data_IF_571944433188
#
_entry.id   IF_571944433188
#
_cell.length_a   1.000
_cell.length_b   1.000
_cell.length_c   1.000
_cell.angle_alpha   90.00
_cell.angle_beta   90.00
_cell.angle_gamma   90.00
#
_symmetry.space_group_name_H-M   'P 1'
#
loop_
_entity.id
_entity.type
_entity.pdbx_description
1 polymer ?
#
# COMPACT_ATOMS: atom_id res chain seq x y z
N UNK A 1 -6.21 28.12 -6.57
CA UNK A 1 -6.17 26.62 -6.94
C UNK A 1 -4.63 26.15 -6.66
N UNK A 2 -4.44 25.29 -5.92
CA UNK A 2 -3.36 24.73 -5.67
C UNK A 2 -3.43 23.39 -6.77
N UNK A 3 -2.43 23.44 -8.03
CA UNK A 3 -2.61 22.31 -8.58
C UNK A 3 -1.87 20.81 -7.80
N UNK A 4 -3.47 20.66 -8.00
CA UNK A 4 -2.83 18.95 -7.49
C UNK A 4 -1.93 18.23 -7.74
N UNK A 5 -1.20 18.15 -6.81
CA UNK A 5 0.47 17.15 -7.38
C UNK A 5 -0.06 15.62 -7.98
N UNK A 6 0.68 15.25 -9.05
CA UNK A 6 0.41 14.19 -9.66
C UNK A 6 0.10 12.84 -8.96
N UNK A 7 -0.86 11.82 -9.15
CA UNK A 7 -0.72 10.87 -7.93
C UNK A 7 1.06 9.74 -8.28
N UNK A 8 1.52 9.91 -6.86
CA UNK A 8 3.01 8.96 -7.23
C UNK A 8 2.63 7.45 -7.59
N UNK A 9 1.78 6.89 -8.06
CA UNK A 9 0.89 5.65 -8.59
C UNK A 9 1.34 5.58 -10.02
N UNK A 10 0.93 6.95 -11.00
CA UNK A 10 1.01 7.16 -12.19
C UNK A 10 2.61 7.31 -13.13
N UNK A 11 3.27 7.51 -11.59
CA UNK A 11 4.81 7.28 -12.83
C UNK A 11 5.59 6.01 -12.61
N UNK A 12 6.50 5.53 -13.15
CA UNK A 12 6.68 4.76 -13.57
C UNK A 12 8.31 3.38 -12.27
N UNK A 13 7.67 2.67 -11.89
CA UNK A 13 8.28 1.66 -10.93
C UNK A 13 9.19 0.84 -11.70
N UNK A 14 9.97 0.68 -10.39
CA UNK A 14 11.28 -0.31 -10.31
C UNK A 14 10.55 -2.09 -9.59
N UNK A 15 10.35 -2.84 -10.04
CA UNK A 15 9.78 -3.89 -10.24
C UNK A 15 10.47 -5.00 -9.91
N UNK A 16 10.78 -5.73 -8.47
CA UNK A 16 11.82 -7.25 -8.27
C UNK A 16 10.78 -7.89 -8.65
N UNK A 17 10.58 -9.12 -9.62
CA UNK A 17 9.62 -10.25 -9.81
C UNK A 17 10.58 -11.54 -9.48
N UNK A 18 12.09 -11.60 -8.95
CA UNK A 18 12.67 -12.94 -9.01
C UNK A 18 13.28 -12.88 -9.80
N UNK A 19 13.87 -12.49 -10.98
CA UNK A 19 14.58 -12.51 -12.05
C UNK A 19 16.16 -12.31 -11.56
N UNK A 20 16.33 -11.78 -10.52
CA UNK A 20 17.75 -11.41 -10.09
C UNK A 20 18.40 -11.88 -8.48
N UNK A 21 19.38 -12.54 -7.43
CA UNK A 21 19.06 -12.83 -6.14
C UNK A 21 18.90 -10.99 -5.68
N UNK A 22 18.16 -11.48 -4.87
CA UNK A 22 17.34 -9.97 -4.08
C UNK A 22 18.26 -9.01 -2.72
N UNK A 23 19.15 -9.94 -2.56
CA UNK A 23 20.29 -8.92 -2.15
C UNK A 23 21.25 -7.88 -3.21
N UNK A 24 21.17 -8.27 -4.30
CA UNK A 24 21.85 -7.93 -5.42
C UNK A 24 20.91 -6.52 -5.97
N UNK A 25 19.58 -7.16 -6.45
CA UNK A 25 18.32 -5.59 -6.73
C UNK A 25 18.32 -4.97 -5.52
N UNK A 26 18.64 -4.92 -4.14
CA UNK A 26 18.27 -3.73 -2.85
C UNK A 26 19.59 -3.35 -3.19
N UNK A 27 20.79 -3.71 -3.29
CA UNK A 27 22.03 -3.29 -3.82
C UNK A 27 22.06 -2.07 -4.63
N UNK A 28 21.54 -2.58 -6.04
CA UNK A 28 21.58 -1.81 -6.61
C UNK A 28 19.84 -0.24 -6.54
N UNK A 29 18.81 -0.75 -5.75
CA UNK A 29 17.58 -0.17 -5.87
C UNK A 29 17.45 0.53 -4.65
N UNK A 30 18.19 1.90 -3.56
CA UNK A 30 18.63 2.11 -2.74
C UNK A 30 16.94 3.16 -2.09
N UNK A 31 16.13 3.16 -1.82
CA UNK A 31 14.91 4.50 -1.76
C UNK A 31 15.83 5.64 -1.37
N UNK A 32 16.98 5.49 -1.12
CA UNK A 32 17.32 7.60 -0.63
C UNK A 32 17.85 7.75 -1.93
N UNK A 33 18.60 6.92 -3.40
CA UNK A 33 19.67 7.11 -4.34
C UNK A 33 18.86 7.15 -5.64
N UNK A 34 17.52 6.93 -5.48
CA UNK A 34 16.71 7.15 -7.04
C UNK A 34 15.67 8.51 -6.68
N UNK A 35 15.43 9.02 -7.48
CA UNK A 35 14.12 10.33 -7.24
C UNK A 35 13.11 9.95 -7.84
N UNK A 36 12.57 10.15 -6.82
CA UNK A 36 10.84 10.41 -7.70
C UNK A 36 10.11 10.62 -8.35
N UNK A 37 11.52 11.83 -9.04
CA UNK A 37 11.09 12.64 -10.84
C UNK A 37 11.44 11.00 -11.77
N UNK A 38 12.35 9.94 -11.47
CA UNK A 38 12.75 9.52 -12.56
C UNK A 38 11.79 7.69 -12.08
N UNK A 39 11.40 7.30 -10.92
CA UNK A 39 10.59 6.58 -10.28
C UNK A 39 10.16 6.89 -9.14
N UNK A 40 9.15 6.33 -9.23
CA UNK A 40 7.94 6.89 -8.10
C UNK A 40 8.03 5.61 -7.14
N UNK A 41 8.28 5.06 -7.00
CA UNK A 41 8.42 3.46 -6.19
C UNK A 41 9.34 2.18 -6.76
N UNK A 42 9.57 1.63 -5.14
CA UNK A 42 10.36 0.82 -5.50
C UNK A 42 9.78 -0.42 -5.17
N UNK A 43 9.39 -1.50 -5.97
CA UNK A 43 8.63 -3.30 -4.84
C UNK A 43 8.78 -3.69 -5.26
N UNK A 44 8.67 -4.65 -5.04
CA UNK A 44 9.20 -6.38 -4.77
C UNK A 44 7.62 -7.30 -4.15
N UNK A 45 7.84 -8.51 -4.66
CA UNK A 45 6.80 -9.44 -4.90
C UNK A 45 6.61 -10.76 -4.23
N UNK A 46 6.31 -11.66 -3.61
CA UNK A 46 6.49 -12.85 -2.98
C UNK A 46 6.57 -13.32 -4.48
N UNK A 47 7.62 -14.82 -5.28
CA UNK A 47 8.18 -15.11 -6.09
C UNK A 47 6.53 -15.34 -7.13
N UNK A 48 5.70 -16.27 -6.61
CA UNK A 48 3.98 -17.32 -6.89
C UNK A 48 3.13 -16.11 -7.35
N UNK A 49 3.36 -14.91 -6.31
CA UNK A 49 2.30 -13.82 -6.54
C UNK A 49 1.87 -12.62 -7.41
N UNK A 50 2.61 -12.48 -8.29
CA UNK A 50 3.33 -11.36 -9.29
C UNK A 50 2.34 -11.58 -10.56
N UNK A 51 2.23 -13.16 -10.89
CA UNK A 51 1.33 -13.90 -11.72
C UNK A 51 0.36 -13.97 -11.57
N UNK A 52 -0.19 -14.25 -10.49
CA UNK A 52 -1.45 -14.45 -10.22
C UNK A 52 -2.90 -13.55 -9.68
N UNK A 53 -2.15 -12.17 -9.42
CA UNK A 53 -2.92 -11.08 -9.45
C UNK A 53 -3.59 -11.24 -10.01
N UNK A 54 -5.11 -10.42 -10.40
CA UNK A 54 -5.83 -10.08 -11.23
C UNK A 54 -6.07 -8.48 -10.91
N UNK A 55 -6.19 -8.07 -11.79
CA UNK A 55 -6.48 -6.46 -11.59
C UNK A 55 -8.53 -6.49 -11.71
N UNK A 56 -8.62 -6.01 -9.88
CA UNK A 56 -10.20 -5.63 -10.09
C UNK A 56 -10.49 -4.98 -11.58
N UNK A 57 -12.40 -5.37 -11.65
CA UNK A 57 -12.69 -3.86 -12.18
C UNK A 57 -13.09 -2.74 -11.47
N UNK A 58 -11.84 -1.68 -11.74
CA UNK A 58 -11.33 -0.39 -11.52
C UNK A 58 -12.89 0.24 -12.00
N UNK A 59 -13.23 0.40 -13.07
CA UNK A 59 -13.92 1.12 -14.00
C UNK A 59 -15.61 0.44 -13.66
N UNK A 60 -16.07 -0.21 -13.49
CA UNK A 60 -17.18 -0.79 -12.96
C UNK A 60 -17.27 -0.53 -11.57
N UNK A 61 -16.89 -0.27 -10.75
CA UNK A 61 -16.43 0.29 -9.20
C UNK A 61 -17.04 1.60 -9.09
N UNK A 62 -15.59 2.67 -10.19
CA UNK A 62 -15.92 3.73 -10.06
C UNK A 62 -17.39 3.82 -10.58
N UNK A 63 -18.08 3.53 -11.46
CA UNK A 63 -19.12 3.62 -11.79
C UNK A 63 -20.11 3.68 -10.52
N UNK A 64 -20.16 2.67 -9.92
CA UNK A 64 -21.31 2.14 -9.10
C UNK A 64 -21.28 3.22 -8.14
N UNK A 65 -19.80 3.85 -7.71
CA UNK A 65 -19.70 4.66 -6.63
C UNK A 65 -20.02 5.80 -6.81
N UNK A 66 -20.47 6.31 -8.07
CA UNK A 66 -20.29 7.87 -8.50
C UNK A 66 -21.83 7.78 -8.75
N UNK A 67 -22.82 6.46 -9.57
CA UNK A 67 -23.94 6.84 -9.63
C UNK A 67 -24.69 6.64 -8.20
N UNK A 68 -24.00 5.97 -7.06
CA UNK A 68 -24.16 5.74 -5.75
C UNK A 68 -24.22 7.19 -4.83
N UNK A 69 -23.08 7.93 -4.99
CA UNK A 69 -22.79 9.37 -4.37
C UNK A 69 -24.05 10.16 -4.82
N UNK A 70 -24.70 10.46 -5.68
CA UNK A 70 -25.65 11.03 -6.12
C UNK A 70 -27.19 11.08 -5.94
N UNK A 71 -27.04 9.95 -5.04
CA UNK A 71 -28.55 9.55 -4.38
C UNK A 71 -28.44 9.01 -3.12
N UNK A 72 -27.48 8.99 -2.19
CA UNK A 72 -26.62 8.69 -0.76
C UNK A 72 -27.18 9.85 -0.22
N UNK A 73 -28.14 9.96 0.85
CA UNK A 73 -27.92 11.02 1.95
C UNK A 73 -26.52 10.49 2.87
N UNK A 74 -26.18 9.58 3.05
CA UNK A 74 -24.54 9.67 3.99
C UNK A 74 -24.11 8.05 3.34
N UNK A 75 -23.14 8.26 2.97
CA UNK A 75 -21.59 7.09 2.65
C UNK A 75 -20.98 6.71 4.30
N UNK A 76 -21.06 5.11 4.02
CA UNK A 76 -21.10 4.57 5.47
C UNK A 76 -19.52 3.21 5.50
N UNK A 77 -19.19 2.99 6.28
CA UNK A 77 -18.05 1.81 6.47
C UNK A 77 -18.64 0.36 5.74
N UNK A 78 -19.54 0.14 5.85
CA UNK A 78 -20.46 -0.37 5.78
C UNK A 78 -20.90 -1.17 3.94
N UNK A 79 -20.89 0.37 3.74
CA UNK A 79 -21.36 0.53 2.38
C UNK A 79 -20.24 0.04 1.45
N UNK A 80 -19.16 0.38 1.64
CA UNK A 80 -17.69 0.53 1.38
C UNK A 80 -17.15 -0.85 1.36
N UNK A 81 -17.77 -1.82 2.68
CA UNK A 81 -17.42 -2.81 2.53
C UNK A 81 -18.13 -3.85 1.84
N UNK A 82 -19.09 -3.31 1.72
CA UNK A 82 -20.28 -4.24 0.36
C UNK A 82 -19.64 -4.07 -0.70
N UNK A 83 -19.27 -2.62 -1.35
CA UNK A 83 -18.08 -2.53 -2.75
C UNK A 83 -17.59 -3.42 -2.74
N UNK A 84 -16.23 -3.72 -1.30
CA UNK A 84 -15.41 -4.66 -1.64
C UNK A 84 -15.39 -5.72 -1.78
N UNK A 85 -16.72 -6.45 -1.19
CA UNK A 85 -17.23 -7.78 -1.43
C UNK A 85 -17.21 -8.14 -2.95
N UNK A 86 -18.79 -6.83 -4.11
CA UNK A 86 -19.02 -7.01 -4.75
C UNK A 86 -18.44 -7.10 -5.86
N UNK A 87 -17.14 -6.08 -5.79
CA UNK A 87 -15.76 -5.96 -6.59
C UNK A 87 -15.11 -6.53 -6.54
N UNK A 88 -14.33 -7.05 -5.83
CA UNK A 88 -12.86 -8.44 -5.22
C UNK A 88 -11.93 -7.12 -5.14
N UNK A 89 -12.33 -5.96 -4.10
CA UNK A 89 -11.91 -5.04 -3.95
C UNK A 89 -10.95 -5.47 -2.76
N UNK A 90 -10.73 -6.34 -2.13
CA UNK A 90 -10.29 -6.82 -0.50
C UNK A 90 -8.76 -6.52 -0.59
N UNK A 91 -7.87 -5.80 -1.25
CA UNK A 91 -6.72 -5.76 -1.09
C UNK A 91 -6.86 -5.05 0.08
N UNK A 92 -5.32 -4.81 0.29
CA UNK A 92 -4.76 -3.27 1.87
C UNK A 92 -3.66 -3.58 2.00
N UNK A 93 -3.09 -2.38 2.89
CA UNK A 93 -2.03 -2.02 2.91
C UNK A 93 -1.57 -1.74 4.17
N UNK A 94 -0.81 -2.12 5.16
CA UNK A 94 0.11 -1.09 6.08
C UNK A 94 0.76 -0.51 5.85
N UNK A 95 0.91 0.91 6.36
CA UNK A 95 1.30 2.09 6.38
C UNK A 95 2.72 2.66 6.86
N UNK A 96 4.01 2.68 6.69
CA UNK A 96 5.05 2.64 7.29
C UNK A 96 5.66 3.64 6.78
N UNK A 97 5.54 4.88 7.94
CA UNK A 97 6.58 6.17 7.55
C UNK A 97 7.63 5.97 8.45
N UNK A 98 8.82 6.50 7.52
CA UNK A 98 10.31 6.31 8.54
C UNK A 98 10.96 7.43 7.26
N UNK A 99 11.87 8.28 8.30
CA UNK A 99 12.58 9.28 8.08
C UNK A 99 14.05 9.03 7.91
N UNK A 100 15.04 8.12 9.05
CA UNK A 100 16.34 7.92 8.77
C UNK A 100 16.31 6.53 8.46
N UNK A 101 17.26 6.10 7.76
CA UNK A 101 17.88 4.41 7.65
C UNK A 101 16.55 3.39 7.00
N UNK A 102 15.80 4.85 5.87
CA UNK A 102 15.00 3.59 5.15
C UNK A 102 15.41 2.55 4.61
N UNK A 103 16.57 2.74 3.60
CA UNK A 103 17.04 1.47 3.25
C UNK A 103 17.36 0.18 3.68
N UNK A 104 17.36 0.56 5.31
CA UNK A 104 17.79 -0.62 6.34
C UNK A 104 16.71 -1.46 6.42
N UNK A 105 15.71 -0.48 6.50
CA UNK A 105 14.31 -1.12 6.88
C UNK A 105 13.88 -1.66 5.33
N UNK A 106 13.43 -1.09 4.64
CA UNK A 106 13.21 -1.44 3.38
C UNK A 106 13.96 -3.37 3.02
N UNK A 107 15.35 -3.07 3.15
CA UNK A 107 15.90 -4.32 2.95
C UNK A 107 15.62 -5.67 3.98
N UNK A 108 14.90 -5.18 5.14
CA UNK A 108 14.28 -6.30 5.94
C UNK A 108 13.23 -6.73 5.39
N UNK A 109 12.07 -5.27 5.45
CA UNK A 109 10.85 -5.73 4.56
C UNK A 109 10.80 -6.42 3.54
N UNK A 110 11.45 -6.03 2.45
CA UNK A 110 11.45 -6.50 0.97
C UNK A 110 11.67 -8.16 0.70
N UNK A 111 12.91 -8.17 1.66
CA UNK A 111 13.45 -9.92 2.43
C UNK A 111 12.43 -10.60 2.69
N UNK A 112 11.91 -10.26 3.51
CA UNK A 112 11.03 -10.93 4.42
C UNK A 112 9.28 -11.04 3.76
N UNK A 113 9.26 -9.92 2.67
CA UNK A 113 7.79 -10.20 1.86
C UNK A 113 7.99 -11.30 0.49
N UNK A 114 9.52 -11.42 0.03
CA UNK A 114 10.15 -11.96 -0.65
C UNK A 114 10.38 -14.05 -0.44
N UNK A 115 10.47 -14.00 0.88
CA UNK A 115 10.76 -14.72 2.19
C UNK A 115 9.53 -15.74 2.51
N UNK A 116 7.99 -15.00 2.17
CA UNK A 116 6.86 -14.97 2.33
C UNK A 116 6.81 -15.10 3.81
N UNK A 117 7.19 -14.27 4.30
CA UNK A 117 7.28 -14.04 6.24
C UNK A 117 5.90 -12.58 5.82
N UNK A 118 5.70 -12.02 4.87
CA UNK A 118 4.53 -10.79 5.12
C UNK A 118 3.97 -11.03 4.25
N UNK A 119 2.86 -10.14 3.34
CA UNK A 119 2.08 -10.39 2.87
C UNK A 119 2.68 -10.50 1.38
N UNK A 120 1.92 -10.68 0.36
CA UNK A 120 2.42 -11.01 -0.62
C UNK A 120 3.14 -9.70 -1.69
N UNK A 121 3.22 -8.66 -1.38
CA UNK A 121 3.85 -7.34 -1.96
C UNK A 121 4.23 -6.39 -1.24
N UNK A 122 5.56 -5.71 -1.55
CA UNK A 122 5.48 -4.10 -0.49
C UNK A 122 5.93 -3.60 -1.41
N UNK A 123 6.03 -2.08 -1.21
CA UNK A 123 6.67 -1.26 -2.16
C UNK A 123 7.17 -0.24 -0.74
N UNK A 124 8.14 0.39 -1.16
CA UNK A 124 8.80 1.91 -0.76
C UNK A 124 8.70 3.27 -1.85
N UNK A 125 8.37 4.38 -1.19
CA UNK A 125 8.43 5.51 -1.63
C UNK A 125 10.19 5.68 -2.19
N UNK A 126 10.44 6.33 -3.36
CA UNK A 126 12.01 6.53 -3.68
C UNK A 126 12.29 8.18 -3.01
N UNK A 127 13.48 8.62 -3.10
CA UNK A 127 13.57 10.05 -2.81
C UNK A 127 12.93 11.30 -3.25
N UNK A 128 12.22 12.35 -2.42
CA UNK A 128 11.46 13.48 -3.23
C UNK A 128 12.14 14.51 -2.19
N UNK A 129 12.19 15.21 -2.91
CA UNK A 129 13.26 16.46 -2.55
C UNK A 129 12.33 17.61 -1.52
N UNK A 130 10.77 17.34 -1.76
CA UNK A 130 9.79 18.03 -1.01
C UNK A 130 9.45 16.91 0.34
N UNK A 131 9.88 15.92 0.41
CA UNK A 131 8.83 15.14 1.47
C UNK A 131 10.51 14.14 2.36
N UNK A 132 10.18 15.06 3.98
CA UNK A 132 10.91 14.35 4.56
C UNK A 132 10.86 13.15 5.27
N UNK A 133 10.06 12.24 4.43
CA UNK A 133 9.82 10.46 5.43
C UNK A 133 9.96 9.93 3.92
N UNK A 134 10.05 8.87 3.95
CA UNK A 134 9.72 7.65 3.06
C UNK A 134 7.93 6.82 3.68
N UNK A 135 7.51 6.20 3.11
CA UNK A 135 6.36 5.16 3.22
C UNK A 135 6.54 4.10 2.65
N UNK A 136 6.80 2.74 3.20
CA UNK A 136 6.51 1.63 3.04
C UNK A 136 5.24 1.25 3.35
N UNK A 137 4.92 0.48 2.03
CA UNK A 137 3.23 -0.22 1.82
C UNK A 137 3.83 -1.74 2.06
N UNK A 138 3.01 -2.39 2.99
CA UNK A 138 3.02 -3.79 3.05
C UNK A 138 1.88 -4.65 2.43
N UNK A 139 1.50 -5.23 1.58
CA UNK A 139 -0.13 -5.30 1.10
C UNK A 139 -0.40 -6.75 1.45
N UNK A 140 -1.70 -6.98 2.04
CA UNK A 140 -2.43 -8.28 2.38
C UNK A 140 -3.46 -8.48 1.41
N UNK A 141 -4.13 -9.88 1.05
CA UNK A 141 -4.96 -10.01 0.09
C UNK A 141 -6.34 -9.85 0.32
N UNK A 142 -6.97 -9.82 1.79
CA UNK A 142 -8.02 -9.36 2.37
C UNK A 142 -7.87 -8.67 3.66
N UNK A 143 -9.01 -7.40 3.06
CA UNK A 143 -8.40 -6.84 4.70
C UNK A 143 -9.21 -6.87 5.75
N UNK A 144 -10.41 -7.53 5.43
CA UNK A 144 -11.67 -8.01 6.13
C UNK A 144 -11.23 -9.38 7.16
N UNK A 145 -9.90 -10.24 6.42
CA UNK A 145 -9.45 -11.42 7.15
C UNK A 145 -8.82 -10.35 7.79
N UNK A 146 -9.16 -10.24 9.46
CA UNK A 146 -8.05 -9.70 10.52
C UNK A 146 -6.97 -10.42 11.40
N UNK A 147 -7.22 -11.84 11.12
CA UNK A 147 -6.01 -12.79 11.66
C UNK A 147 -5.12 -12.84 10.86
N UNK A 148 -5.32 -12.48 9.28
CA UNK A 148 -4.42 -12.20 8.46
C UNK A 148 -3.28 -10.94 8.48
N UNK A 149 -4.44 -9.93 8.38
CA UNK A 149 -3.95 -8.68 8.61
C UNK A 149 -2.50 -8.28 10.18
N UNK A 150 -3.38 -9.03 10.66
CA UNK A 150 -2.48 -9.05 12.41
C UNK A 150 -1.49 -10.01 12.02
N UNK A 151 -1.20 -10.92 11.57
CA UNK A 151 0.06 -11.86 11.09
C UNK A 151 0.99 -11.19 10.80
N UNK A 152 0.61 -10.46 10.09
CA UNK A 152 1.32 -9.79 9.13
C UNK A 152 1.89 -8.30 9.74
N UNK A 153 1.46 -7.81 10.66
CA UNK A 153 1.79 -6.74 11.68
C UNK A 153 2.59 -7.34 12.67
N UNK A 154 2.29 -8.81 13.40
CA UNK A 154 3.18 -9.02 14.53
C UNK A 154 4.44 -9.55 13.68
N UNK A 155 4.60 -9.75 11.84
CA UNK A 155 5.75 -10.26 11.70
C UNK A 155 6.64 -9.01 11.19
N UNK A 156 6.11 -8.21 10.88
CA UNK A 156 6.59 -6.81 10.65
C UNK A 156 7.17 -6.07 12.09
N UNK A 157 6.71 -6.33 13.09
CA UNK A 157 7.64 -6.10 14.58
C UNK A 157 8.63 -6.79 14.90
N UNK A 158 8.34 -8.36 14.51
CA UNK A 158 9.78 -8.96 14.63
C UNK A 158 10.66 -9.02 13.14
N UNK A 159 10.41 -8.48 12.59
CA UNK A 159 11.24 -7.28 11.45
C UNK A 159 12.18 -5.97 12.07
N UNK A 160 11.50 -5.72 12.78
CA UNK A 160 12.39 -4.56 13.99
C UNK A 160 11.20 -3.61 13.60
N UNK A 161 10.22 -3.12 12.88
CA UNK A 161 9.76 -2.29 12.75
C UNK A 161 8.87 -2.01 14.13
N UNK A 162 9.47 -0.90 14.56
CA UNK A 162 9.04 0.30 15.52
C UNK A 162 8.06 1.02 15.16
N UNK A 163 8.03 1.88 14.12
CA UNK A 163 7.00 2.96 14.04
C UNK A 163 5.43 2.62 14.00
N UNK A 164 4.95 3.66 14.16
CA UNK A 164 3.33 3.46 13.77
C UNK A 164 2.93 3.14 12.72
N UNK A 165 2.23 2.08 12.85
CA UNK A 165 1.47 1.88 11.51
C UNK A 165 0.10 1.78 11.66
N UNK A 166 0.21 1.88 10.32
CA UNK A 166 -1.85 2.84 10.24
C UNK A 166 -2.08 0.98 8.64
N UNK A 167 -3.34 0.81 8.68
CA UNK A 167 -3.94 0.01 7.52
C UNK A 167 -4.70 0.34 6.79
N UNK A 168 -4.54 0.64 5.73
CA UNK A 168 -5.65 1.11 4.73
C UNK A 168 -6.15 0.53 3.35
N UNK A 169 -7.42 0.00 3.33
CA UNK A 169 -7.83 -1.02 2.49
C UNK A 169 -7.91 -0.22 1.08
N UNK A 170 -7.25 -1.00 -0.13
CA UNK A 170 -7.34 -0.65 -1.45
C UNK A 170 -8.52 0.24 -2.29
N UNK A 171 -9.63 -0.13 -1.75
CA UNK A 171 -11.04 0.08 -2.45
C UNK A 171 -10.87 1.39 -1.75
N UNK A 172 -10.33 2.17 -0.63
CA UNK A 172 -10.80 3.23 0.09
C UNK A 172 -9.43 4.52 -1.20
N UNK A 173 -8.20 3.98 -1.58
CA UNK A 173 -7.52 4.80 -2.07
C UNK A 173 -7.99 4.47 -3.27
N UNK A 174 -8.95 3.75 -3.83
CA UNK A 174 -9.43 3.65 -5.28
C UNK A 174 -10.84 4.94 -5.18
N UNK A 175 -11.46 5.24 -4.48
CA UNK A 175 -12.81 5.62 -3.98
C UNK A 175 -12.73 7.45 -3.51
N UNK A 176 -11.01 7.68 -3.65
CA UNK A 176 -10.57 9.05 -3.22
C UNK A 176 -11.31 9.27 -1.73
N UNK A 177 -10.83 8.35 -0.69
CA UNK A 177 -11.37 8.09 0.59
C UNK A 177 -9.67 8.52 1.44
N UNK A 178 -9.73 10.04 1.56
CA UNK A 178 -8.63 10.06 2.77
C UNK A 178 -9.01 10.81 3.13
N UNK A 179 -7.96 11.62 3.96
CA UNK A 179 -8.01 12.06 5.52
C UNK A 179 -9.26 13.78 5.33
N UNK A 180 -10.06 14.35 5.67
CA UNK A 180 -10.99 14.92 5.73
C UNK A 180 -11.50 14.98 4.53
N UNK A 181 -11.74 13.82 3.97
CA UNK A 181 -13.22 13.43 3.29
C UNK A 181 -14.52 13.76 3.74
N UNK A 182 -15.21 14.11 2.75
CA UNK A 182 -16.80 14.71 2.85
C UNK A 182 -17.28 13.97 3.42
N UNK A 183 -17.56 12.64 4.18
CA UNK A 183 -18.09 11.75 4.44
C UNK A 183 -17.87 11.22 6.17
N UNK A 184 -16.84 12.30 6.51
CA UNK A 184 -16.14 11.85 8.05
C UNK A 184 -15.74 10.71 8.13
N UNK A 185 -15.19 10.10 6.66
CA UNK A 185 -15.16 8.55 7.42
C UNK A 185 -13.42 8.48 7.58
N UNK A 186 -12.66 7.59 8.50
CA UNK A 186 -11.33 7.35 9.03
C UNK A 186 -10.98 6.48 7.58
N UNK A 187 -9.73 6.83 7.38
CA UNK A 187 -9.08 6.59 6.27
C UNK A 187 -8.25 4.99 5.93
N UNK A 188 -8.20 4.44 7.28
CA UNK A 188 -7.20 3.68 8.17
C UNK A 188 -8.55 2.41 9.28
N UNK A 189 -8.47 1.61 8.59
CA UNK A 189 -9.71 0.04 9.48
C UNK A 189 -8.45 -0.43 10.34
N UNK A 190 -7.34 -0.41 10.51
CA UNK A 190 -6.56 -1.00 11.68
C UNK A 190 -5.40 0.11 12.09
N UNK A 191 -4.58 -0.10 13.17
CA UNK A 191 -3.47 0.52 13.87
C UNK A 191 -3.03 -0.07 14.69
N UNK A 192 -1.46 -0.15 14.48
CA UNK A 192 -0.77 -0.50 15.52
C UNK A 192 0.42 0.29 16.20
N UNK A 193 0.24 0.37 17.38
CA UNK A 193 1.25 1.22 18.11
C UNK A 193 1.93 0.26 18.58
N UNK A 194 3.41 1.00 18.94
CA UNK A 194 4.65 0.32 19.73
C UNK A 194 4.49 1.21 21.05
#
# INVERSE_FOLDING_TARGET
MAASRPNKDDGEWIIYKGDMPIDDFLKRNRPTQIECSQYSWISVWRHSDFSKMKSPDKASLLKEWECNMENFGKITSDYILQLAEEYDYKTGKWLIYSKPAIDNVWKRVAKAVVAGKLGYSAKVSTHDPEENAHVICVYTEDFTNEEHVRKVEENLRKEGITARMTYKPDIYTTLGIYRKNPWGLRPTVYSSHR
#
